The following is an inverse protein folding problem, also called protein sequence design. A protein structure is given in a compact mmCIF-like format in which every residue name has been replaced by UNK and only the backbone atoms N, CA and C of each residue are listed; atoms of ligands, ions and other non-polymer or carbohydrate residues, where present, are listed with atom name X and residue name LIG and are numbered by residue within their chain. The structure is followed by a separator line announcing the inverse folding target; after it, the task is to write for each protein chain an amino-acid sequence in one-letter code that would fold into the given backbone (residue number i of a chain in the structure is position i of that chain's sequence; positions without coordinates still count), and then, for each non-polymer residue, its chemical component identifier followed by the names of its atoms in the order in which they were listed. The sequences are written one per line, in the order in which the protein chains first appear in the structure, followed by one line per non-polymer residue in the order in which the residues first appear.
data_IF_069019176367
#
_entry.id   IF_069019176367
#
_cell.length_a   1.000
_cell.length_b   1.000
_cell.length_c   1.000
_cell.angle_alpha   90.00
_cell.angle_beta   90.00
_cell.angle_gamma   90.00
#
_symmetry.space_group_name_H-M   'P 1'
#
loop_
_entity.id
_entity.type
_entity.pdbx_description
1 polymer ?
#
# COMPACT_ATOMS: atom_id res chain seq x y z
N UNK A 1 -7.98 19.48 5.20
CA UNK A 1 -7.80 19.03 3.84
C UNK A 1 -9.20 18.45 3.09
N UNK A 2 -9.38 18.49 2.20
CA UNK A 2 -10.40 18.39 1.34
C UNK A 2 -11.08 17.56 0.70
N UNK A 3 -10.15 16.31 0.71
CA UNK A 3 -9.86 14.51 0.25
C UNK A 3 -10.37 14.81 -1.08
N UNK A 4 -9.60 15.54 -1.62
CA UNK A 4 -9.48 15.80 -3.62
C UNK A 4 -8.41 15.02 -4.03
N UNK A 5 -8.09 14.58 -5.23
CA UNK A 5 -7.38 13.74 -5.88
C UNK A 5 -6.58 14.42 -7.02
N UNK A 6 -5.55 14.30 -7.17
CA UNK A 6 -4.77 14.46 -8.01
C UNK A 6 -4.00 13.97 -8.99
N UNK A 7 -3.75 14.11 -9.85
CA UNK A 7 -2.64 13.09 -11.34
C UNK A 7 -1.76 14.16 -12.14
N UNK A 8 -0.67 13.19 -12.28
CA UNK A 8 0.16 13.84 -12.92
C UNK A 8 0.53 13.14 -13.88
N UNK A 9 0.74 13.59 -15.46
CA UNK A 9 1.14 12.80 -16.82
C UNK A 9 2.68 12.95 -16.74
N UNK A 10 3.48 12.34 -16.52
CA UNK A 10 4.73 12.53 -16.08
C UNK A 10 5.39 11.95 -17.73
N UNK A 11 5.35 12.30 -18.74
CA UNK A 11 4.68 12.17 -19.93
C UNK A 11 4.56 13.34 -20.85
N UNK A 12 4.09 14.59 -20.35
CA UNK A 12 3.84 15.51 -20.57
C UNK A 12 4.52 16.88 -20.83
N UNK A 13 4.87 17.11 -22.47
CA UNK A 13 5.63 17.76 -22.71
C UNK A 13 5.95 19.17 -21.83
N UNK A 14 6.95 19.66 -21.50
CA UNK A 14 7.54 20.67 -20.92
C UNK A 14 7.13 22.10 -20.85
N UNK A 15 6.53 21.94 -22.43
CA UNK A 15 6.16 23.36 -22.56
C UNK A 15 4.75 23.62 -22.42
N UNK A 16 3.33 22.93 -21.77
CA UNK A 16 2.62 22.43 -21.01
C UNK A 16 2.70 23.13 -20.00
N UNK A 17 3.53 23.35 -19.24
CA UNK A 17 4.14 23.49 -17.62
C UNK A 17 5.00 25.15 -17.58
N UNK A 18 4.68 25.22 -16.39
CA UNK A 18 5.57 26.83 -15.98
C UNK A 18 7.25 26.56 -15.93
N UNK A 19 7.85 27.08 -17.10
CA UNK A 19 8.91 26.76 -16.87
C UNK A 19 9.96 28.18 -16.50
N UNK A 20 10.85 28.42 -15.39
CA UNK A 20 11.57 29.25 -14.38
C UNK A 20 13.31 28.94 -14.72
N UNK A 21 13.80 29.99 -15.14
CA UNK A 21 15.38 30.03 -15.08
C UNK A 21 15.96 29.87 -13.43
N UNK A 22 16.34 29.27 -12.74
CA UNK A 22 16.94 29.53 -11.20
C UNK A 22 18.34 29.00 -11.46
N UNK A 23 20.05 30.27 -11.49
CA UNK A 23 20.80 29.95 -11.16
C UNK A 23 21.32 28.87 -12.49
N UNK A 24 21.70 29.95 -13.67
CA UNK A 24 21.69 29.74 -15.22
C UNK A 24 20.83 27.88 -15.66
N UNK A 25 19.95 27.15 -14.62
CA UNK A 25 19.56 26.01 -14.92
C UNK A 25 18.18 26.33 -14.99
N UNK A 26 17.66 25.61 -16.18
CA UNK A 26 16.00 26.08 -16.75
C UNK A 26 15.13 24.84 -15.74
N UNK A 27 14.22 24.94 -14.93
CA UNK A 27 13.72 24.36 -14.19
C UNK A 27 11.75 24.38 -14.33
N UNK A 28 11.56 23.28 -14.69
CA UNK A 28 10.01 22.55 -15.37
C UNK A 28 9.55 22.37 -13.83
N UNK A 29 8.44 23.22 -13.37
CA UNK A 29 7.09 23.26 -12.69
C UNK A 29 5.66 22.63 -13.06
N UNK A 30 5.54 21.45 -12.86
CA UNK A 30 4.77 20.52 -13.41
C UNK A 30 3.40 20.80 -12.90
N UNK A 31 2.78 21.47 -13.36
CA UNK A 31 1.03 21.50 -12.73
C UNK A 31 0.12 19.91 -12.61
N UNK A 32 -0.99 19.51 -12.32
CA UNK A 32 -1.26 18.38 -12.32
C UNK A 32 -2.31 18.18 -13.36
N UNK A 33 -1.78 17.35 -14.16
CA UNK A 33 -2.88 17.21 -15.09
C UNK A 33 -4.23 16.90 -15.54
N UNK A 34 -4.65 16.03 -13.97
CA UNK A 34 -6.13 16.32 -13.81
C UNK A 34 -6.44 16.39 -12.14
N UNK A 35 -7.52 17.03 -11.57
CA UNK A 35 -7.84 17.08 -9.89
C UNK A 35 -9.53 16.83 -10.26
N UNK A 36 -9.88 16.20 -9.00
CA UNK A 36 -10.98 16.32 -8.85
C UNK A 36 -11.69 17.19 -7.73
N UNK A 37 -10.71 18.22 -7.27
CA UNK A 37 -11.45 19.25 -6.96
C UNK A 37 -12.39 19.94 -7.49
N UNK A 38 -13.42 20.56 -6.98
CA UNK A 38 -14.75 21.56 -7.56
C UNK A 38 -15.32 20.61 -8.35
N UNK A 39 -15.05 19.57 -8.62
CA UNK A 39 -16.21 18.76 -10.41
C UNK A 39 -16.31 17.51 -9.84
N UNK A 40 -16.11 16.66 -8.58
CA UNK A 40 -16.53 15.66 -8.58
C UNK A 40 -16.80 15.43 -6.90
N UNK A 41 -17.34 17.11 -6.58
CA UNK A 41 -17.31 16.80 -5.22
C UNK A 41 -18.48 16.17 -4.26
N UNK A 42 -19.59 15.71 -5.42
CA UNK A 42 -20.60 14.42 -4.45
C UNK A 42 -19.93 12.85 -4.59
N UNK A 43 -18.62 12.77 -5.30
CA UNK A 43 -17.89 11.29 -5.20
C UNK A 43 -16.62 11.33 -4.72
N UNK A 44 -16.11 12.67 -4.39
CA UNK A 44 -15.04 12.57 -4.05
C UNK A 44 -14.80 12.27 -2.35
N UNK A 45 -13.74 12.26 -1.71
CA UNK A 45 -13.98 12.19 0.05
C UNK A 45 -14.01 13.25 0.37
N UNK A 46 -15.16 12.79 1.78
CA UNK A 46 -15.14 14.52 2.37
C UNK A 46 -14.14 14.60 3.07
N UNK A 47 -13.23 13.88 3.56
CA UNK A 47 -12.12 13.40 5.14
C UNK A 47 -10.77 13.13 4.06
N UNK A 48 -9.83 13.53 5.08
CA UNK A 48 -8.08 13.48 4.55
C UNK A 48 -8.23 11.36 4.05
N UNK A 49 -7.60 11.84 2.92
CA UNK A 49 -7.20 10.48 2.50
C UNK A 49 -5.99 9.56 2.98
N UNK A 50 -6.08 8.87 3.68
CA UNK A 50 -4.99 7.97 4.20
C UNK A 50 -4.24 7.27 3.26
N UNK A 51 -4.71 6.85 2.49
CA UNK A 51 -3.80 5.26 1.78
C UNK A 51 -4.56 5.69 0.46
N UNK A 52 -3.66 5.60 -0.88
CA UNK A 52 -3.67 5.53 -2.03
C UNK A 52 -2.96 4.27 -2.63
N UNK A 53 -3.33 3.62 -3.14
CA UNK A 53 -2.90 2.49 -3.47
C UNK A 53 -2.97 1.84 -5.11
N UNK A 54 -2.39 1.33 -5.81
CA UNK A 54 -2.49 0.90 -7.40
C UNK A 54 -3.20 -0.42 -7.22
N UNK A 55 -4.39 -0.97 -8.08
CA UNK A 55 -5.01 -2.06 -8.33
C UNK A 55 -4.49 -2.59 -9.64
N UNK A 56 -3.48 -3.67 -9.17
CA UNK A 56 -3.27 -4.14 -10.57
C UNK A 56 -4.65 -5.02 -11.50
N UNK A 57 -4.40 -4.63 -12.55
CA UNK A 57 -5.77 -5.22 -13.20
C UNK A 57 -4.97 -6.18 -14.55
N UNK A 58 -3.92 -7.66 -13.60
CA UNK A 58 -4.07 -8.83 -14.23
C UNK A 58 -4.80 -9.13 -14.68
N UNK A 59 -5.33 -9.27 -16.24
CA UNK A 59 -6.95 -10.16 -16.45
C UNK A 59 -6.75 -11.39 -15.48
N UNK A 60 -7.62 -11.35 -14.70
CA UNK A 60 -7.74 -12.90 -14.23
C UNK A 60 -8.18 -13.89 -15.47
N UNK A 61 -7.01 -15.21 -15.51
CA UNK A 61 -7.37 -15.61 -16.58
C UNK A 61 -8.13 -16.65 -15.79
N UNK A 62 -9.22 -16.71 -15.08
CA UNK A 62 -10.45 -17.38 -14.36
C UNK A 62 -11.46 -18.15 -16.17
N UNK A 63 -10.40 -19.35 -16.41
CA UNK A 63 -11.21 -20.28 -17.00
C UNK A 63 -12.75 -19.88 -16.44
N UNK A 64 -12.98 -19.14 -16.98
CA UNK A 64 -15.04 -19.81 -16.98
C UNK A 64 -15.47 -19.49 -17.84
N UNK A 65 -15.98 -20.76 -18.70
CA UNK A 65 -16.89 -20.93 -19.69
C UNK A 65 -17.85 -20.20 -19.60
N UNK A 66 -18.61 -19.50 -20.46
CA UNK A 66 -19.86 -19.48 -20.62
C UNK A 66 -20.48 -17.94 -20.28
N UNK A 67 -20.03 -16.74 -20.53
CA UNK A 67 -21.04 -15.82 -20.23
C UNK A 67 -20.21 -14.29 -20.90
N UNK A 68 -19.99 -14.55 -22.30
CA UNK A 68 -19.51 -13.31 -22.91
C UNK A 68 -20.91 -12.45 -23.75
N UNK A 69 -21.51 -12.23 -22.92
CA UNK A 69 -22.41 -10.78 -23.21
C UNK A 69 -22.98 -10.04 -22.21
N UNK A 70 -21.67 -8.86 -22.00
CA UNK A 70 -22.19 -7.65 -21.65
C UNK A 70 -20.97 -6.34 -21.45
N UNK A 71 -20.01 -6.39 -22.72
CA UNK A 71 -19.38 -5.49 -22.71
C UNK A 71 -19.36 -4.52 -23.88
N UNK A 72 -20.15 -3.58 -22.90
CA UNK A 72 -20.08 -2.16 -24.06
C UNK A 72 -19.01 -1.72 -24.71
N UNK A 73 -19.15 -2.43 -26.07
CA UNK A 73 -17.82 -1.97 -27.23
C UNK A 73 -17.59 -0.70 -27.31
N UNK A 74 -16.32 -0.59 -27.73
CA UNK A 74 -15.53 0.88 -28.30
C UNK A 74 -15.37 1.76 -26.98
N UNK A 75 -13.94 1.90 -26.15
CA UNK A 75 -12.68 2.85 -26.72
C UNK A 75 -11.84 2.38 -26.18
N UNK A 76 -11.55 1.24 -25.29
CA UNK A 76 -10.29 0.61 -24.57
C UNK A 76 -9.18 -0.03 -25.37
N UNK A 77 -8.51 1.02 -26.25
CA UNK A 77 -7.09 1.09 -26.92
C UNK A 77 -6.44 2.26 -25.85
N UNK A 78 -6.42 2.22 -24.82
CA UNK A 78 -5.37 3.13 -23.91
C UNK A 78 -5.08 2.42 -22.58
N UNK A 79 -3.83 2.50 -21.93
CA UNK A 79 -3.13 1.92 -20.78
C UNK A 79 -3.93 2.67 -19.91
N UNK A 80 -4.92 2.19 -19.40
CA UNK A 80 -5.88 2.26 -17.97
C UNK A 80 -5.50 1.16 -16.81
N UNK A 81 -5.37 1.76 -15.90
CA UNK A 81 -5.26 1.04 -15.15
C UNK A 81 -6.05 1.88 -13.34
N UNK A 82 -6.58 0.88 -12.95
CA UNK A 82 -7.30 0.96 -11.16
C UNK A 82 -6.68 1.36 -10.20
N UNK A 83 -6.87 2.55 -9.76
CA UNK A 83 -6.22 2.93 -8.28
C UNK A 83 -7.55 3.11 -7.15
N UNK A 84 -7.41 2.77 -5.98
CA UNK A 84 -8.26 2.96 -5.27
C UNK A 84 -7.44 3.92 -4.22
N UNK A 85 -8.53 4.66 -3.36
CA UNK A 85 -8.21 6.03 -2.47
C UNK A 85 -8.93 5.73 -1.54
N UNK A 86 -8.41 5.83 -0.27
CA UNK A 86 -9.28 5.39 0.97
C UNK A 86 -8.95 6.67 2.22
N UNK A 87 -9.85 6.49 2.67
CA UNK A 87 -9.86 8.20 3.80
C UNK A 87 -9.98 7.72 5.11
N UNK A 88 -9.92 8.21 6.43
CA UNK A 88 -10.05 7.96 7.64
C UNK A 88 -11.43 7.44 8.17
N UNK A 89 -12.66 7.47 7.09
CA UNK A 89 -13.81 7.56 8.06
C UNK A 89 -14.59 6.18 7.09
N UNK A 90 -12.99 5.56 6.58
CA UNK A 90 -13.41 3.66 6.01
C UNK A 90 -14.05 4.26 5.11
N UNK A 91 -14.55 5.41 4.30
CA UNK A 91 -14.83 5.36 2.76
C UNK A 91 -13.42 4.82 1.42
N UNK A 92 -13.77 3.80 0.65
CA UNK A 92 -12.65 3.35 -0.48
C UNK A 92 -13.74 3.50 -1.94
N UNK A 93 -12.52 4.43 -2.44
CA UNK A 93 -13.06 4.82 -3.67
C UNK A 93 -12.32 4.05 -4.73
N UNK A 94 -13.29 3.70 -6.08
CA UNK A 94 -12.03 2.91 -6.86
C UNK A 94 -12.27 3.90 -8.11
N UNK A 95 -11.37 4.21 -8.42
CA UNK A 95 -10.80 5.01 -10.18
C UNK A 95 -10.11 4.56 -10.99
N UNK A 96 -9.99 4.55 -12.09
CA UNK A 96 -10.18 3.98 -13.56
C UNK A 96 -9.07 5.42 -13.90
N UNK A 97 -7.81 5.18 -14.12
CA UNK A 97 -7.12 6.69 -14.76
C UNK A 97 -7.35 6.06 -16.37
N UNK A 98 -7.59 6.88 -16.98
CA UNK A 98 -8.02 6.74 -18.63
C UNK A 98 -7.21 7.82 -19.42
N UNK A 99 -6.38 6.93 -20.46
CA UNK A 99 -6.14 7.95 -21.85
C UNK A 99 -7.10 8.48 -22.50
N UNK A 100 -7.23 9.78 -22.53
CA UNK A 100 -7.59 10.13 -23.97
C UNK A 100 -7.25 10.33 -25.23
N UNK A 101 -7.78 9.90 -26.16
CA UNK A 101 -7.12 9.78 -27.99
C UNK A 101 -7.19 11.11 -28.33
N UNK A 102 -8.50 11.71 -27.94
CA UNK A 102 -8.65 13.42 -28.23
C UNK A 102 -8.25 14.17 -27.40
N UNK A 103 -8.00 14.93 -27.19
CA UNK A 103 -7.93 16.39 -26.88
C UNK A 103 -9.07 17.37 -26.94
N UNK A 104 -9.84 17.57 -26.48
CA UNK A 104 -10.81 18.45 -26.81
C UNK A 104 -10.68 20.00 -25.97
N UNK A 105 -9.89 20.62 -27.36
CA UNK A 105 -9.23 22.06 -27.44
C UNK A 105 -10.60 22.40 -26.93
N UNK A 106 -12.08 22.98 -26.98
CA UNK A 106 -13.04 23.26 -27.42
C UNK A 106 -13.40 23.08 -24.86
N UNK A 107 -13.15 22.01 -24.55
CA UNK A 107 -13.80 21.56 -23.31
C UNK A 107 -15.07 21.47 -23.61
N UNK A 108 -14.97 19.75 -22.72
CA UNK A 108 -16.28 19.57 -22.12
C UNK A 108 -16.40 19.18 -21.08
N UNK A 109 -18.08 18.89 -20.51
CA UNK A 109 -18.52 18.81 -19.06
C UNK A 109 -17.96 17.95 -18.67
N UNK A 110 -17.21 16.59 -19.19
CA UNK A 110 -17.04 15.23 -19.12
C UNK A 110 -15.37 15.66 -18.79
N UNK A 111 -14.75 16.56 -19.05
CA UNK A 111 -12.96 16.64 -19.14
C UNK A 111 -12.78 18.41 -17.78
N UNK A 112 -13.82 18.19 -16.98
CA UNK A 112 -13.37 19.40 -16.43
C UNK A 112 -12.73 18.78 -15.42
N UNK A 113 -12.02 19.68 -15.01
CA UNK A 113 -10.73 19.21 -13.73
C UNK A 113 -9.34 18.66 -14.68
N UNK A 114 -9.82 18.76 -16.18
CA UNK A 114 -8.13 18.16 -16.64
C UNK A 114 -7.48 20.18 -16.99
N UNK A 115 -6.62 19.49 -17.71
CA UNK A 115 -5.85 20.61 -17.75
C UNK A 115 -5.66 20.99 -19.15
N UNK A 116 -5.50 22.51 -19.71
CA UNK A 116 -5.38 22.24 -21.54
C UNK A 116 -4.44 21.39 -21.94
N UNK A 117 -4.76 20.50 -22.81
CA UNK A 117 -4.20 19.66 -23.59
C UNK A 117 -3.54 18.54 -22.70
N UNK A 118 -4.10 18.19 -21.54
CA UNK A 118 -4.17 16.96 -20.84
C UNK A 118 -4.85 15.87 -21.75
N UNK A 119 -4.15 14.90 -21.55
CA UNK A 119 -4.68 13.28 -22.13
C UNK A 119 -5.17 12.24 -20.97
N UNK A 120 -4.59 12.54 -19.66
CA UNK A 120 -5.24 11.77 -18.59
C UNK A 120 -6.41 12.21 -17.60
N UNK A 121 -7.63 11.25 -17.26
CA UNK A 121 -8.38 11.75 -16.50
C UNK A 121 -8.63 10.29 -15.40
N UNK A 122 -8.69 10.79 -14.24
CA UNK A 122 -9.52 9.85 -13.21
C UNK A 122 -11.16 9.82 -13.42
N UNK A 123 -11.70 8.50 -13.45
CA UNK A 123 -12.79 8.35 -13.66
C UNK A 123 -13.34 7.32 -12.29
N UNK A 124 -14.44 8.05 -11.68
CA UNK A 124 -14.88 7.38 -10.67
C UNK A 124 -15.55 5.86 -11.30
N UNK A 125 -15.36 4.76 -10.24
CA UNK A 125 -15.59 3.21 -10.85
C UNK A 125 -16.66 2.59 -9.41
N UNK A 126 -16.28 2.75 -8.07
CA UNK A 126 -17.36 2.49 -7.24
C UNK A 126 -16.62 2.91 -5.87
N UNK A 127 -17.62 3.41 -4.74
CA UNK A 127 -17.59 3.08 -3.11
C UNK A 127 -17.44 2.01 -3.00
N UNK A 128 -17.35 1.71 -1.87
CA UNK A 128 -17.06 0.52 -0.47
C UNK A 128 -17.08 1.44 0.45
N UNK A 129 -18.10 1.23 1.50
CA UNK A 129 -18.00 1.58 3.04
C UNK A 129 -17.36 0.15 3.74
N UNK A 130 -16.21 0.60 4.57
CA UNK A 130 -15.39 -0.38 4.58
C UNK A 130 -16.05 -0.40 6.63
N UNK A 131 -16.40 0.65 7.45
CA UNK A 131 -17.07 0.20 8.53
C UNK A 131 -18.07 -0.47 8.39
N UNK A 132 -18.65 -0.66 7.80
CA UNK A 132 -20.81 -1.13 7.80
C UNK A 132 -20.48 -2.42 7.85
N UNK A 133 -19.26 -2.55 6.68
CA UNK A 133 -19.20 -4.11 6.11
C UNK A 133 -18.35 -4.58 6.89
N UNK A 134 -17.20 -4.98 7.09
CA UNK A 134 -16.07 -5.31 7.63
C UNK A 134 -15.72 -5.50 9.12
N UNK A 135 -16.66 -4.91 10.09
CA UNK A 135 -16.89 -5.43 11.42
C UNK A 135 -17.97 -6.16 11.75
N UNK A 136 -17.87 -7.10 12.72
CA UNK A 136 -18.78 -7.49 13.64
C UNK A 136 -19.98 -6.45 14.08
N UNK A 137 -21.08 -6.25 14.38
CA UNK A 137 -22.02 -5.63 15.09
C UNK A 137 -21.61 -5.65 16.75
N UNK A 138 -21.24 -6.77 16.79
CA UNK A 138 -20.63 -6.54 18.22
C UNK A 138 -19.38 -5.79 18.62
N UNK A 139 -18.28 -5.37 17.87
CA UNK A 139 -17.13 -4.65 17.66
C UNK A 139 -17.72 -2.98 17.65
N UNK A 140 -18.60 -2.74 16.40
CA UNK A 140 -19.20 -1.55 16.23
C UNK A 140 -19.98 -0.77 17.31
N UNK A 141 -20.69 -1.95 18.06
CA UNK A 141 -21.21 -1.48 19.17
C UNK A 141 -20.69 -0.58 20.25
N UNK A 142 -18.98 -0.74 20.53
CA UNK A 142 -18.35 -0.55 21.44
C UNK A 142 -17.53 1.06 20.77
N UNK A 143 -17.35 0.32 19.89
CA UNK A 143 -16.36 1.94 19.03
C UNK A 143 -16.59 1.64 17.46
N UNK A 144 -16.89 2.74 16.99
CA UNK A 144 -16.62 2.49 15.41
C UNK A 144 -14.89 2.67 15.00
N UNK A 145 -13.96 1.05 14.58
CA UNK A 145 -12.71 1.62 14.19
C UNK A 145 -12.56 2.42 13.38
N UNK A 146 -11.81 3.04 13.52
CA UNK A 146 -10.78 4.02 12.45
C UNK A 146 -9.87 3.37 11.59
N UNK A 147 -9.91 3.61 9.91
CA UNK A 147 -9.30 2.56 9.32
C UNK A 147 -7.77 3.37 9.24
N UNK A 148 -6.52 2.73 9.07
CA UNK A 148 -5.31 3.20 8.86
C UNK A 148 -4.37 3.30 7.80
N UNK A 149 -4.95 2.22 7.18
CA UNK A 149 -3.62 1.73 6.23
C UNK A 149 -4.65 0.59 5.28
N UNK A 150 -4.06 1.00 3.72
CA UNK A 150 -4.79 -0.48 2.97
C UNK A 150 -4.07 -1.31 2.21
N UNK A 151 -3.93 -2.23 2.04
CA UNK A 151 -2.68 -3.07 0.92
C UNK A 151 -4.03 -3.88 0.21
N UNK A 152 -3.48 -4.31 -1.36
CA UNK A 152 -4.29 -5.38 -2.01
C UNK A 152 -3.40 -6.22 -2.33
N UNK A 153 -4.00 -6.86 -1.99
CA UNK A 153 -3.18 -8.52 -2.47
C UNK A 153 -2.63 -8.78 -3.59
N UNK A 154 -1.61 -8.80 -4.19
CA UNK A 154 -0.84 -8.69 -5.25
C UNK A 154 -1.36 -9.91 -6.14
N UNK A 155 -1.35 -10.62 -5.28
CA UNK A 155 -1.74 -11.89 -6.25
C UNK A 155 -3.49 -12.06 -7.02
N UNK A 156 -3.85 -11.25 -6.16
CA UNK A 156 -5.71 -11.83 -6.65
C UNK A 156 -6.09 -10.27 -5.81
N UNK A 157 -5.82 -8.94 -6.67
CA UNK A 157 -6.39 -7.79 -6.36
C UNK A 157 -7.97 -7.19 -6.00
N UNK A 158 -8.79 -8.79 -6.41
CA UNK A 158 -10.06 -8.42 -5.76
C UNK A 158 -10.00 -8.37 -4.20
N UNK A 159 -9.21 -8.98 -3.34
CA UNK A 159 -9.51 -8.73 -1.89
C UNK A 159 -7.91 -7.96 -1.45
N UNK A 160 -8.46 -7.32 -0.39
CA UNK A 160 -7.33 -6.31 0.30
C UNK A 160 -7.44 -6.52 1.85
N UNK A 161 -6.74 -5.49 2.32
CA UNK A 161 -6.77 -5.57 3.67
C UNK A 161 -6.50 -4.30 4.40
N UNK A 162 -6.94 -3.73 5.64
CA UNK A 162 -7.05 -3.03 6.14
C UNK A 162 -6.63 -2.91 7.54
N UNK A 163 -6.04 -1.96 8.04
CA UNK A 163 -5.08 -1.69 9.04
C UNK A 163 -6.11 -0.95 10.18
N UNK A 164 -6.30 -1.14 10.97
CA UNK A 164 -7.34 -0.17 12.02
C UNK A 164 -7.20 0.17 13.66
N UNK A 165 -7.22 0.93 14.22
CA UNK A 165 -6.78 1.29 15.56
C UNK A 165 -6.84 0.55 16.85
N UNK A 166 -8.10 -0.34 16.51
CA UNK A 166 -8.21 -1.20 17.31
C UNK A 166 -7.55 -2.80 17.53
N UNK A 167 -6.85 -3.04 16.89
CA UNK A 167 -5.18 -4.03 16.83
C UNK A 167 -5.53 -5.01 15.63
N UNK A 168 -6.82 -5.04 15.71
CA UNK A 168 -7.07 -6.24 14.35
C UNK A 168 -7.14 -5.30 12.86
N UNK A 169 -6.55 -6.83 12.20
CA UNK A 169 -6.79 -6.27 10.69
C UNK A 169 -7.70 -7.02 9.85
N UNK A 170 -8.36 -5.99 9.12
CA UNK A 170 -9.74 -6.42 8.56
C UNK A 170 -9.39 -6.66 7.17
N UNK A 171 -10.30 -8.09 6.47
CA UNK A 171 -10.35 -8.44 5.36
C UNK A 171 -11.57 -8.12 4.16
N UNK A 172 -11.45 -7.78 3.40
CA UNK A 172 -12.17 -7.08 2.31
C UNK A 172 -12.36 -7.35 1.06
N UNK A 173 -13.24 -7.57 0.40
CA UNK A 173 -13.01 -7.59 -1.26
C UNK A 173 -13.88 -6.95 -1.85
N UNK A 174 -13.36 -6.24 -3.17
CA UNK A 174 -14.00 -5.17 -3.96
C UNK A 174 -15.42 -5.25 -4.73
N UNK A 175 -15.69 -6.62 -4.72
CA UNK A 175 -17.38 -6.74 -5.13
C UNK A 175 -18.27 -7.51 -4.16
N UNK A 176 -18.00 -7.28 -2.70
CA UNK A 176 -18.97 -7.72 -2.04
C UNK A 176 -19.06 -9.01 -1.37
N UNK A 177 -18.24 -9.71 -1.64
CA UNK A 177 -18.08 -11.05 -1.44
C UNK A 177 -17.84 -10.98 -0.44
N UNK A 178 -18.42 -12.19 0.85
CA UNK A 178 -17.91 -12.63 1.91
C UNK A 178 -17.01 -12.92 1.85
N UNK A 179 -15.71 -12.54 2.47
CA UNK A 179 -14.58 -13.03 2.34
C UNK A 179 -14.09 -13.94 4.26
N UNK A 180 -13.69 -14.87 4.03
CA UNK A 180 -13.06 -15.59 5.19
C UNK A 180 -11.56 -15.51 5.47
N UNK A 181 -11.22 -15.45 6.14
CA UNK A 181 -11.59 -14.83 7.84
C UNK A 181 -12.16 -13.19 7.47
N UNK A 182 -12.53 -12.96 8.34
CA UNK A 182 -13.28 -10.86 8.01
C UNK A 182 -12.54 -10.57 8.56
N UNK A 183 -11.44 -10.66 9.88
CA UNK A 183 -10.61 -10.57 10.70
C UNK A 183 -9.82 -11.02 10.84
N UNK A 184 -8.63 -10.60 10.80
CA UNK A 184 -7.22 -11.25 11.57
C UNK A 184 -6.82 -10.40 12.97
N UNK A 185 -6.87 -11.56 13.83
CA UNK A 185 -6.83 -10.57 15.12
C UNK A 185 -5.33 -11.18 15.65
N UNK A 186 -5.04 -10.71 16.95
CA UNK A 186 -3.68 -11.05 17.69
C UNK A 186 -4.04 -12.44 18.23
N UNK A 187 -2.48 -13.03 18.59
CA UNK A 187 -2.64 -14.40 19.00
C UNK A 187 -3.47 -14.50 20.58
N UNK A 188 -3.34 -13.60 21.28
CA UNK A 188 -4.22 -13.35 22.96
C UNK A 188 -4.55 -11.99 22.60
N UNK A 189 -5.54 -11.55 23.40
CA UNK A 189 -6.07 -10.86 23.68
C UNK A 189 -7.35 -10.09 22.95
N UNK A 190 -8.36 -9.77 23.60
CA UNK A 190 -9.86 -9.07 22.71
C UNK A 190 -9.05 -7.85 21.53
N UNK A 191 -10.16 -7.17 21.07
CA UNK A 191 -9.87 -5.69 20.54
C UNK A 191 -9.21 -5.05 21.88
N UNK A 192 -7.94 -4.05 21.47
CA UNK A 192 -7.44 -3.32 22.56
C UNK A 192 -6.71 -2.19 21.56
N UNK A 193 -6.96 -1.00 22.01
CA UNK A 193 -6.60 0.18 21.68
C UNK A 193 -5.14 0.20 21.37
N UNK A 194 -5.19 -0.93 20.11
CA UNK A 194 -3.53 -0.45 19.87
C UNK A 194 -3.57 -0.57 18.24
N UNK A 195 -2.83 0.25 17.88
CA UNK A 195 -3.03 0.79 16.01
C UNK A 195 -2.22 -0.02 15.17
N UNK A 196 -2.47 -0.91 14.23
CA UNK A 196 -2.05 -1.21 13.32
C UNK A 196 -1.46 -0.62 12.12
N UNK A 197 -0.42 0.10 12.61
CA UNK A 197 0.31 1.50 12.22
C UNK A 197 0.93 1.11 10.39
N UNK A 198 1.23 -0.33 10.29
CA UNK A 198 1.59 -0.69 8.81
C UNK A 198 1.06 -1.95 8.36
N UNK A 199 0.45 -2.36 7.09
CA UNK A 199 0.88 -3.84 6.54
C UNK A 199 1.55 -3.74 5.38
N UNK A 200 2.12 -4.98 5.00
CA UNK A 200 2.66 -5.23 3.91
C UNK A 200 2.86 -6.69 3.71
N UNK A 201 2.41 -6.95 2.35
CA UNK A 201 1.99 -8.09 1.56
C UNK A 201 3.73 -9.02 0.89
N UNK A 202 4.00 -9.91 1.19
CA UNK A 202 5.34 -10.76 0.92
C UNK A 202 5.09 -10.46 -0.58
N UNK A 203 6.18 -10.36 -1.24
CA UNK A 203 6.27 -9.64 -2.71
C UNK A 203 6.69 -10.99 -3.66
N UNK A 204 6.61 -12.15 -2.89
CA UNK A 204 7.05 -13.44 -3.66
C UNK A 204 5.59 -14.28 -3.93
N UNK A 205 4.67 -14.26 -3.65
CA UNK A 205 3.46 -14.69 -4.32
C UNK A 205 2.93 -15.62 -3.38
N UNK A 206 3.25 -15.64 -2.24
CA UNK A 206 3.04 -16.28 -1.16
C UNK A 206 1.56 -15.29 -0.29
N UNK A 207 0.26 -15.93 -0.01
CA UNK A 207 -0.67 -14.72 0.45
C UNK A 207 -0.21 -14.81 2.00
N UNK A 208 0.74 -14.26 2.30
CA UNK A 208 0.96 -13.72 3.51
C UNK A 208 1.57 -12.11 4.12
N UNK A 209 0.88 -11.74 5.16
CA UNK A 209 1.14 -10.22 5.32
C UNK A 209 2.54 -10.14 6.98
N UNK A 210 2.73 -9.11 6.68
CA UNK A 210 3.26 -8.49 8.13
C UNK A 210 2.45 -7.27 8.66
N UNK A 211 2.06 -6.97 10.28
CA UNK A 211 1.40 -6.24 10.35
C UNK A 211 2.50 -5.42 11.34
N UNK A 212 2.56 -4.48 11.31
CA UNK A 212 3.48 -3.40 12.50
C UNK A 212 2.54 -2.34 13.52
N UNK A 213 2.55 -2.64 14.55
CA UNK A 213 1.41 -2.25 15.70
C UNK A 213 2.42 -1.17 16.60
N UNK A 214 1.33 -0.20 16.71
CA UNK A 214 1.77 0.81 18.37
C UNK A 214 2.39 0.48 19.54
N UNK A 215 2.53 -0.82 19.85
CA UNK A 215 2.75 -1.49 21.37
C UNK A 215 4.19 -1.88 20.75
N UNK A 216 4.69 -1.57 19.77
CA UNK A 216 5.89 -2.12 19.32
C UNK A 216 5.87 -3.67 18.84
N UNK A 217 4.86 -4.63 18.72
CA UNK A 217 4.46 -5.77 18.47
C UNK A 217 4.61 -5.98 16.86
N UNK A 218 5.19 -6.95 16.06
CA UNK A 218 4.68 -7.29 14.77
C UNK A 218 4.54 -8.80 14.83
N UNK A 219 3.47 -8.60 13.68
CA UNK A 219 2.89 -10.22 13.31
C UNK A 219 2.81 -10.88 11.76
N UNK A 220 2.88 -11.82 11.89
CA UNK A 220 3.31 -12.91 10.36
C UNK A 220 1.91 -13.36 10.28
N UNK A 221 0.88 -12.45 9.71
CA UNK A 221 -0.29 -13.54 9.36
C UNK A 221 -0.55 -14.07 7.88
N UNK A 222 -1.48 -15.21 7.56
CA UNK A 222 -1.63 -15.64 6.49
C UNK A 222 -2.89 -15.44 6.49
N UNK A 223 -3.34 -15.26 4.55
CA UNK A 223 -4.95 -14.58 4.32
C UNK A 223 -5.61 -16.02 4.55
N UNK A 224 -5.51 -17.13 5.34
CA UNK A 224 -6.35 -18.43 5.51
C UNK A 224 -7.15 -18.38 6.58
N UNK A 225 -5.63 -17.70 7.62
CA UNK A 225 -5.90 -17.89 9.25
C UNK A 225 -6.11 -16.80 9.57
N UNK A 226 -7.42 -16.61 10.97
CA UNK A 226 -8.04 -15.25 11.91
C UNK A 226 -6.53 -14.95 12.72
N UNK A 227 -6.07 -15.98 12.61
CA UNK A 227 -4.48 -15.63 13.85
C UNK A 227 -3.40 -15.93 12.85
N UNK A 228 -2.37 -15.20 13.89
CA UNK A 228 -0.98 -14.98 12.82
C UNK A 228 -0.26 -16.32 13.30
N UNK A 229 0.59 -16.26 12.05
CA UNK A 229 1.60 -17.66 12.27
C UNK A 229 2.58 -17.53 13.12
N UNK A 230 3.28 -16.35 13.17
CA UNK A 230 4.13 -16.22 14.73
C UNK A 230 3.89 -13.96 14.36
N UNK A 231 3.63 -14.35 15.67
CA UNK A 231 3.72 -13.00 16.73
C UNK A 231 5.10 -12.19 17.97
N UNK A 232 5.75 -11.34 17.11
CA UNK A 232 6.53 -10.83 18.43
C UNK A 232 6.46 -9.70 19.13
N UNK A 233 5.92 -10.15 19.92
CA UNK A 233 5.15 -9.31 21.09
C UNK A 233 6.46 -7.67 21.29
N UNK A 234 7.70 -8.06 21.18
CA UNK A 234 8.43 -6.84 22.08
C UNK A 234 9.59 -6.27 20.74
N UNK A 235 9.20 -6.69 19.36
CA UNK A 235 10.39 -6.60 18.47
C UNK A 235 11.15 -5.24 18.48
N UNK A 236 10.51 -4.34 18.96
CA UNK A 236 11.00 -2.97 19.12
C UNK A 236 10.98 -2.50 20.11
N UNK A 237 11.26 -3.01 21.24
CA UNK A 237 10.77 -2.95 22.97
C UNK A 237 10.37 -1.77 22.98
N UNK A 238 8.77 -2.28 22.78
CA UNK A 238 7.79 -1.82 23.08
C UNK A 238 7.46 -0.33 22.16
N UNK A 239 8.57 -0.12 21.60
CA UNK A 239 8.27 1.43 20.73
C UNK A 239 7.36 0.88 19.63
N UNK A 240 6.61 2.04 19.34
CA UNK A 240 5.79 1.98 17.74
C UNK A 240 6.53 1.56 16.73
N UNK A 241 6.13 0.31 15.82
CA UNK A 241 6.02 0.06 14.66
C UNK A 241 5.58 1.81 13.58
N UNK A 242 6.56 2.31 12.84
CA UNK A 242 6.34 3.68 11.93
C UNK A 242 6.39 2.90 10.38
N UNK A 243 7.26 1.88 10.24
CA UNK A 243 7.69 1.43 8.91
C UNK A 243 7.71 -0.23 9.14
N UNK A 244 7.11 -1.04 8.19
CA UNK A 244 7.13 -2.02 8.08
C UNK A 244 7.49 -3.12 6.42
N UNK A 245 8.36 -3.08 6.17
CA UNK A 245 8.25 -3.28 4.56
C UNK A 245 9.15 -5.07 4.15
N UNK A 246 8.88 -6.03 3.68
CA UNK A 246 9.57 -6.93 3.16
C UNK A 246 10.83 -6.22 2.10
N UNK A 247 12.01 -7.16 2.05
CA UNK A 247 12.87 -6.88 0.90
C UNK A 247 11.92 -7.30 -0.22
N UNK A 248 12.59 -6.62 -1.10
CA UNK A 248 12.14 -7.03 -2.43
C UNK A 248 13.16 -7.83 -3.54
N UNK A 249 14.37 -8.79 -2.48
CA UNK A 249 14.96 -9.32 -3.25
C UNK A 249 15.15 -10.74 -2.21
N UNK A 250 14.86 -10.79 -0.94
CA UNK A 250 14.78 -12.38 -0.06
C UNK A 250 13.42 -12.06 0.49
N UNK A 251 12.98 -13.72 0.39
CA UNK A 251 11.43 -13.46 1.02
C UNK A 251 11.44 -13.69 2.17
N UNK A 252 12.41 -14.21 2.79
CA UNK A 252 12.62 -14.35 4.07
C UNK A 252 13.07 -12.74 5.23
N UNK A 253 13.23 -12.04 4.82
CA UNK A 253 14.12 -10.71 5.21
C UNK A 253 12.83 -9.30 4.79
N UNK A 254 12.97 -8.84 5.80
CA UNK A 254 12.20 -7.42 6.27
C UNK A 254 12.63 -6.69 7.23
N UNK A 255 12.51 -5.31 7.19
CA UNK A 255 12.67 -4.24 7.71
C UNK A 255 12.19 -3.37 8.30
N UNK A 256 12.18 -3.09 9.55
CA UNK A 256 11.14 -2.29 10.83
C UNK A 256 12.01 -1.34 11.25
N UNK A 257 11.14 -0.10 11.32
CA UNK A 257 11.12 1.07 12.05
C UNK A 257 10.52 1.08 12.89
N UNK A 258 11.03 1.69 13.88
CA UNK A 258 10.31 2.09 15.27
C UNK A 258 10.14 3.79 15.48
N UNK A 259 9.28 4.09 16.33
CA UNK A 259 9.69 5.45 16.71
C UNK A 259 11.01 6.46 17.23
N UNK A 260 11.35 5.43 17.84
CA UNK A 260 12.99 5.94 18.31
C UNK A 260 13.77 6.09 17.04
N UNK A 261 13.34 6.05 15.93
CA UNK A 261 14.75 6.31 14.47
C UNK A 261 15.84 5.18 14.67
N UNK A 262 15.40 3.98 14.99
CA UNK A 262 15.81 2.52 14.78
C UNK A 262 15.40 1.73 13.43
N UNK A 263 16.08 1.45 13.16
CA UNK A 263 15.77 0.11 12.10
C UNK A 263 16.47 -1.17 12.58
N UNK A 264 15.58 -1.99 12.22
CA UNK A 264 15.56 -3.68 12.33
C UNK A 264 15.48 -4.00 11.48
N UNK A 265 16.52 -5.18 11.07
CA UNK A 265 16.89 -6.12 10.01
C UNK A 265 16.43 -7.68 10.64
N UNK A 266 15.27 -8.30 10.22
CA UNK A 266 15.21 -9.69 10.04
C UNK A 266 15.27 -10.40 9.07
N UNK A 267 15.75 -11.28 9.37
CA UNK A 267 16.05 -13.00 8.83
C UNK A 267 15.31 -13.99 9.05
N UNK A 268 14.17 -14.48 8.80
CA UNK A 268 13.32 -15.88 9.40
C UNK A 268 13.99 -17.00 9.26
N UNK A 269 15.07 -17.23 8.04
CA UNK A 269 15.79 -18.44 8.40
C UNK A 269 16.98 -18.70 8.92
N UNK A 270 17.62 -17.31 9.49
CA UNK A 270 18.48 -16.93 10.40
C UNK A 270 18.47 -16.87 11.83
N UNK A 271 17.28 -16.08 12.43
CA UNK A 271 16.56 -16.34 13.43
C UNK A 271 15.28 -15.70 13.21
N UNK A 272 14.60 -16.69 13.87
CA UNK A 272 13.04 -16.04 13.88
C UNK A 272 12.51 -15.72 15.02
N UNK A 273 13.10 -15.84 16.08
CA UNK A 273 12.49 -15.35 17.09
C UNK A 273 12.94 -13.98 17.56
N UNK A 274 14.10 -12.73 17.05
CA UNK A 274 14.82 -11.77 16.94
C UNK A 274 15.46 -11.06 15.82
N UNK A 275 15.63 -9.85 16.14
CA UNK A 275 16.05 -9.13 14.46
C UNK A 275 17.17 -9.58 14.58
N UNK A 276 18.09 -10.07 13.25
CA UNK A 276 19.49 -10.44 13.43
C UNK A 276 20.10 -9.24 13.64
N UNK A 277 19.71 -7.89 13.49
CA UNK A 277 20.62 -6.56 12.79
C UNK A 277 19.53 -5.42 13.76
N UNK A 278 20.24 -4.12 13.91
CA UNK A 278 19.73 -3.13 14.84
C UNK A 278 20.67 -2.21 14.28
N UNK A 279 20.27 -0.87 13.60
CA UNK A 279 21.12 0.21 13.14
C UNK A 279 20.09 1.14 13.65
N UNK A 280 20.87 2.08 14.67
CA UNK A 280 20.31 3.38 15.22
C UNK A 280 20.85 4.79 14.56
N UNK A 281 20.04 5.38 14.57
CA UNK A 281 20.07 6.50 13.71
C UNK A 281 19.89 7.91 14.56
N UNK A 282 21.17 8.60 15.02
CA UNK A 282 21.18 9.09 16.06
C UNK A 282 20.98 10.67 15.75
N UNK A 283 21.27 11.06 14.40
CA UNK A 283 21.72 12.18 13.78
C UNK A 283 19.92 13.34 13.51
N UNK A 284 19.05 12.58 13.11
CA UNK A 284 17.86 13.22 13.05
C UNK A 284 16.77 12.49 13.61
N UNK A 285 15.68 12.40 13.70
CA UNK A 285 14.30 11.76 13.97
C UNK A 285 14.11 11.23 12.29
N UNK A 286 13.80 9.96 12.12
CA UNK A 286 13.37 9.20 10.84
C UNK A 286 11.87 9.40 11.02
N UNK A 287 10.98 9.99 9.90
CA UNK A 287 9.93 9.77 9.74
C UNK A 287 9.41 8.45 8.96
N UNK A 288 10.05 8.33 7.81
CA UNK A 288 9.27 6.98 7.10
C UNK A 288 10.53 6.79 6.93
N UNK A 289 10.58 4.69 5.74
CA UNK A 289 11.32 4.39 5.49
C UNK A 289 10.51 3.51 4.50
N UNK A 290 11.43 3.06 3.45
CA UNK A 290 11.01 2.69 1.88
C UNK A 290 12.38 1.84 1.21
N UNK A 291 11.78 0.59 1.08
CA UNK A 291 12.63 -0.18 0.61
C UNK A 291 12.58 0.02 -1.24
N UNK A 292 13.99 0.24 -1.30
CA UNK A 292 13.91 0.15 -2.99
C UNK A 292 15.17 -1.09 -3.73
N UNK A 293 14.39 -1.54 -4.93
CA UNK A 293 14.97 -2.93 -5.26
C UNK A 293 14.53 -2.62 -6.40
N UNK A 294 15.36 -3.70 -7.43
CA UNK A 294 14.97 -4.42 -8.54
C UNK A 294 15.15 -5.96 -8.76
N UNK A 295 13.50 -6.43 -8.18
CA UNK A 295 13.47 -7.78 -7.79
C UNK A 295 13.51 -8.58 -8.83
N UNK A 296 13.58 -7.99 -10.24
CA UNK A 296 13.81 -8.42 -11.81
C UNK A 296 14.99 -8.96 -11.71
N UNK A 297 16.04 -8.24 -11.24
CA UNK A 297 17.41 -8.13 -11.51
C UNK A 297 17.71 -8.94 -10.33
N UNK A 298 18.87 -9.84 -10.72
CA UNK A 298 19.46 -10.86 -9.83
C UNK A 298 21.11 -9.97 -9.25
N UNK A 299 21.08 -8.75 -9.24
CA UNK A 299 22.23 -8.16 -8.68
C UNK A 299 22.40 -8.20 -7.40
N UNK A 300 21.63 -8.31 -6.73
CA UNK A 300 20.98 -8.32 -5.41
C UNK A 300 21.23 -6.29 -4.86
N UNK A 301 21.00 -5.67 -5.76
CA UNK A 301 21.11 -4.05 -5.12
C UNK A 301 19.09 -3.41 -4.80
N UNK A 302 19.69 -3.88 -3.17
CA UNK A 302 18.82 -3.42 -2.14
C UNK A 302 19.29 -2.46 -1.61
N UNK A 303 18.14 -1.33 -1.68
CA UNK A 303 18.24 -0.30 -0.84
C UNK A 303 17.11 0.81 0.20
N UNK A 304 17.59 1.40 1.04
CA UNK A 304 16.41 1.88 1.78
C UNK A 304 16.80 3.01 1.94
N UNK A 305 15.69 4.14 1.43
CA UNK A 305 15.41 5.54 1.98
C UNK A 305 15.03 5.95 2.75
N UNK A 306 15.36 6.45 3.35
CA UNK A 306 14.49 7.27 4.82
C UNK A 306 14.80 8.65 4.62
N UNK A 307 13.07 9.11 5.00
CA UNK A 307 13.16 10.12 5.35
C UNK A 307 13.05 11.22 6.80
N UNK A 308 13.54 11.98 7.16
CA UNK A 308 13.81 12.53 8.08
C UNK A 308 13.00 14.28 8.84
N UNK A 309 12.54 13.94 9.79
CA UNK A 309 12.27 15.53 10.10
C UNK A 309 12.57 16.69 9.66
N UNK A 310 14.32 16.69 9.66
CA UNK A 310 14.74 17.71 8.88
C UNK A 310 14.40 18.04 7.57
N UNK A 311 13.68 17.09 6.97
CA UNK A 311 13.81 17.39 5.24
C UNK A 311 14.86 16.72 4.14
N UNK A 312 15.34 15.97 5.22
CA UNK A 312 16.61 15.15 4.23
C UNK A 312 16.38 13.39 4.10
N UNK A 313 16.25 13.66 2.86
CA UNK A 313 16.09 11.61 2.39
C UNK A 313 17.88 11.19 2.34
N UNK A 314 17.47 10.39 3.33
CA UNK A 314 19.32 9.70 2.98
C UNK A 314 18.74 8.26 2.20
N UNK A 315 19.42 7.59 1.05
CA UNK A 315 19.31 6.12 0.47
C UNK A 315 20.79 5.94 0.92
N UNK A 316 20.39 4.50 1.54
CA UNK A 316 21.68 3.57 1.66
C UNK A 316 21.45 2.02 1.68
N UNK A 317 22.79 1.74 0.86
CA UNK A 317 22.53 0.06 0.38
C UNK A 317 22.50 -0.51 1.49
N UNK A 318 21.68 -1.78 1.42
CA UNK A 318 21.41 -2.90 2.58
C UNK A 318 23.04 -4.12 2.05
N UNK A 319 23.48 -4.50 2.90
CA UNK A 319 24.67 -5.25 2.99
C UNK A 319 24.14 -6.53 2.15
N UNK A 320 25.20 -6.74 1.34
CA UNK A 320 24.98 -8.50 0.52
C UNK A 320 24.58 -9.56 1.32
N UNK A 321 24.52 -9.56 2.05
CA UNK A 321 23.96 -10.94 3.02
C UNK A 321 22.30 -10.96 3.21
N UNK A 322 21.93 -9.67 3.57
CA UNK A 322 20.48 -9.32 3.67
C UNK A 322 19.98 -9.15 2.11
N UNK A 323 20.46 -8.67 1.32
CA UNK A 323 20.41 -8.29 -0.20
C UNK A 323 20.47 -9.36 -1.25
N UNK A 324 20.93 -10.48 -1.26
CA UNK A 324 21.88 -11.42 -2.30
C UNK A 324 20.53 -12.31 -2.00
N UNK A 325 19.75 -12.87 -3.03
CA UNK A 325 18.63 -14.15 -2.42
C UNK A 325 19.38 -15.45 -2.56
N UNK A 326 19.44 -16.09 -1.45
CA UNK A 326 20.00 -17.16 -1.09
C UNK A 326 19.09 -18.70 -1.82
N UNK A 327 20.31 -19.64 -2.55
CA UNK A 327 19.37 -21.29 -2.96
C UNK A 327 18.52 -21.35 -1.87
N UNK A 328 17.22 -22.15 -2.81
CA UNK A 328 15.76 -22.45 -2.00
C UNK A 328 14.96 -22.01 -0.86
N UNK A 329 15.55 -20.68 -0.77
CA UNK A 329 15.35 -19.64 0.04
C UNK A 329 13.44 -19.75 0.34
N UNK A 330 12.71 -19.58 -0.72
CA UNK A 330 11.30 -19.51 -0.61
C UNK A 330 10.64 -20.79 -0.09
N UNK A 331 11.33 -21.97 -0.35
CA UNK A 331 11.16 -23.68 0.01
C UNK A 331 11.53 -23.60 1.58
N UNK A 332 12.71 -23.10 2.40
CA UNK A 332 13.35 -23.34 3.46
C UNK A 332 11.64 -22.04 4.37
N UNK A 333 11.65 -21.07 4.01
CA UNK A 333 10.22 -20.16 4.62
C UNK A 333 8.77 -20.57 4.76
N UNK A 334 8.71 -22.03 3.49
CA UNK A 334 7.82 -22.23 3.80
C UNK A 334 7.61 -23.58 4.72
N UNK A 335 8.28 -24.21 4.67
CA UNK A 335 8.60 -25.23 6.02
C UNK A 335 8.83 -25.08 6.88
N UNK A 336 9.38 -23.57 7.37
CA UNK A 336 9.13 -22.81 8.73
C UNK A 336 7.64 -22.49 8.61
N UNK A 337 7.06 -21.69 8.10
CA UNK A 337 5.71 -21.28 8.07
C UNK A 337 4.66 -22.73 8.77
N UNK A 338 5.21 -23.37 7.82
CA UNK A 338 4.28 -24.95 8.30
C UNK A 338 4.63 -25.53 9.60
N UNK A 339 5.20 -25.30 9.91
CA UNK A 339 6.04 -25.64 11.75
C UNK A 339 5.18 -24.99 12.62
N UNK A 340 4.70 -23.96 12.35
CA UNK A 340 4.47 -22.77 12.84
C UNK A 340 2.02 -22.69 12.98
N UNK A 341 1.96 -23.57 11.88
CA UNK A 341 0.34 -23.91 11.76
C UNK A 341 0.01 -24.65 12.60
#
# INVERSE_FOLDING_TARGET
MDGSLVVWDLREDSRMHHCMKLNETDWIFRAPTFSTDGVLSSLNHTCPVLAIEPVSTSVYKEQNYGLSHLSSQEEMSGLSFQIASMDENGTLNLWVAVELQKVDLAGSQSDLGLIPGGKVKLVHSSTVQLNSSLFPKDILCLRTPQTLNIKFLPSNPNHFIVGTDIGVVSHGARHDLRVPPKLFKPQQGGPRSIRANTVDFSPFGKPIFLVGCSDGSIRLHQMTSEHPLIQWNDSTNGQPVIALQWALTRPAVFFVLDASSNVYIWDLLENDLCPVAKQIIQSDKVMTMVVLGEPEKTNGLLGIALAKESGIIDIQYVKKRWALPQSEESEKLQLLLQQSL
#
